data_IF_614524518076
#
_entry.id   IF_614524518076
#
_cell.length_a   1.000
_cell.length_b   1.000
_cell.length_c   1.000
_cell.angle_alpha   90.00
_cell.angle_beta   90.00
_cell.angle_gamma   90.00
#
_symmetry.space_group_name_H-M   'P 1'
#
loop_
_entity.id
_entity.type
_entity.pdbx_description
1 polymer ?
#
# COMPACT_ATOMS: atom_id res chain seq x y z
N UNK A 1 -10.97 34.35 19.03
CA UNK A 1 -10.10 33.88 17.46
C UNK A 1 -9.71 32.72 18.24
N UNK A 2 -10.15 31.85 18.62
CA UNK A 2 -9.36 30.58 19.09
C UNK A 2 -9.86 29.44 18.72
N UNK A 3 -10.18 28.69 17.48
CA UNK A 3 -10.81 27.71 17.18
C UNK A 3 -10.43 26.88 15.82
N UNK A 4 -9.10 27.59 15.14
CA UNK A 4 -8.38 27.11 13.83
C UNK A 4 -7.12 26.19 14.52
N UNK A 5 -6.97 26.22 15.31
CA UNK A 5 -5.46 25.22 15.33
C UNK A 5 -5.95 23.84 15.75
N UNK A 6 -7.07 23.20 16.08
CA UNK A 6 -7.23 21.61 16.45
C UNK A 6 -7.51 20.99 15.24
N UNK A 7 -8.11 22.17 14.43
CA UNK A 7 -8.42 21.00 13.04
C UNK A 7 -6.99 20.50 12.29
N UNK A 8 -5.63 21.50 12.40
CA UNK A 8 -4.74 20.94 11.73
C UNK A 8 -3.72 20.13 12.33
N UNK A 9 -4.09 20.08 13.64
CA UNK A 9 -3.16 18.71 14.84
C UNK A 9 -4.01 17.59 14.34
N UNK A 10 -5.40 17.68 14.59
CA UNK A 10 -6.39 16.59 14.04
C UNK A 10 -5.88 15.48 12.47
N UNK A 11 -5.47 16.59 11.63
CA UNK A 11 -4.93 16.51 10.30
C UNK A 11 -3.77 15.76 10.35
N UNK A 12 -2.52 16.02 11.36
CA UNK A 12 -1.44 15.40 12.13
C UNK A 12 -0.97 14.40 12.84
N UNK A 13 -1.95 13.78 13.52
CA UNK A 13 -1.90 13.21 14.03
C UNK A 13 -2.00 11.55 13.61
N UNK A 14 -2.40 11.47 12.09
CA UNK A 14 -2.35 10.32 11.73
C UNK A 14 -0.87 9.50 10.72
N UNK A 15 -0.02 9.28 11.71
CA UNK A 15 1.23 9.05 10.90
C UNK A 15 1.72 7.74 11.90
N UNK A 16 0.88 6.77 11.38
CA UNK A 16 1.90 5.47 11.75
C UNK A 16 1.51 4.49 10.86
N UNK A 17 2.61 3.63 10.00
CA UNK A 17 2.71 3.32 8.42
C UNK A 17 3.42 1.61 8.14
N UNK A 18 2.59 0.81 7.98
CA UNK A 18 3.17 0.17 6.58
C UNK A 18 2.54 -0.24 5.23
N UNK A 19 2.90 -0.47 4.37
CA UNK A 19 2.17 -0.79 3.57
C UNK A 19 0.83 -1.38 2.89
N UNK A 20 -0.33 -0.67 2.18
CA UNK A 20 -1.64 -0.61 2.39
C UNK A 20 -1.70 -2.15 1.49
N UNK A 21 -2.95 -2.72 1.60
CA UNK A 21 -3.35 -4.10 0.41
C UNK A 21 -5.11 -3.11 -0.13
N UNK A 22 -5.38 -3.20 -1.16
CA UNK A 22 -6.83 -3.38 -1.32
C UNK A 22 -7.25 -4.37 -1.32
N UNK A 23 -8.62 -4.58 -0.39
CA UNK A 23 -9.22 -5.69 0.18
C UNK A 23 -9.86 -6.32 -1.45
N UNK A 24 -9.32 -7.54 -1.21
CA UNK A 24 -9.65 -8.61 -2.69
C UNK A 24 -11.07 -9.13 -2.78
N UNK A 25 -11.79 -8.70 -1.43
CA UNK A 25 -13.34 -9.45 -1.65
C UNK A 25 -14.26 -8.35 -2.83
N UNK A 26 -13.90 -7.22 -2.81
CA UNK A 26 -14.22 -6.34 -3.75
C UNK A 26 -13.78 -6.15 -5.34
N UNK A 27 -12.55 -7.02 -5.48
CA UNK A 27 -11.79 -6.38 -6.57
C UNK A 27 -12.47 -7.75 -7.78
N UNK A 28 -12.54 -6.83 -8.98
CA UNK A 28 -13.56 -8.27 -10.26
C UNK A 28 -12.32 -7.54 -11.29
N UNK A 29 -12.30 -8.70 -12.39
CA UNK A 29 -11.44 -8.34 -13.78
C UNK A 29 -11.52 -6.85 -14.03
N UNK A 30 -10.49 -6.33 -14.24
CA UNK A 30 -10.43 -4.54 -14.98
C UNK A 30 -10.65 -3.48 -13.77
N UNK A 31 -10.49 -4.05 -11.75
CA UNK A 31 -10.21 -3.35 -11.28
C UNK A 31 -9.42 -2.28 -10.86
N UNK A 32 -9.74 -0.67 -10.97
CA UNK A 32 -8.54 -0.01 -10.64
C UNK A 32 -8.75 0.63 -9.29
N UNK A 33 -7.18 1.15 -8.48
CA UNK A 33 -7.22 1.28 -7.14
C UNK A 33 -6.34 2.73 -6.27
N UNK A 34 -6.53 3.24 -6.05
CA UNK A 34 -5.55 4.52 -5.83
C UNK A 34 -5.39 4.09 -4.07
N UNK A 35 -4.13 4.06 -3.85
CA UNK A 35 -3.95 4.15 -2.36
C UNK A 35 -2.92 5.17 -1.36
N UNK A 36 -2.92 5.99 -0.71
CA UNK A 36 -1.96 6.43 0.06
C UNK A 36 -1.52 5.49 1.19
N UNK A 37 -0.15 5.31 1.28
CA UNK A 37 0.48 4.54 2.43
C UNK A 37 1.21 5.38 3.45
N UNK A 38 1.64 5.05 4.70
CA UNK A 38 2.59 5.51 5.69
C UNK A 38 3.36 4.38 5.97
N UNK A 39 4.44 4.34 5.57
CA UNK A 39 5.65 3.27 6.91
C UNK A 39 6.23 3.95 7.77
N UNK A 40 6.11 3.48 8.94
CA UNK A 40 7.54 3.87 10.33
C UNK A 40 7.89 2.39 10.79
N UNK A 41 8.68 2.05 10.24
CA UNK A 41 9.92 0.61 10.57
C UNK A 41 10.91 0.99 11.49
N UNK A 42 11.17 0.54 12.95
CA UNK A 42 12.55 0.35 13.30
C UNK A 42 12.83 -1.03 12.37
N UNK A 43 14.35 -1.09 12.19
CA UNK A 43 15.25 -2.06 11.58
C UNK A 43 16.74 -2.13 12.38
N UNK A 44 17.52 -3.09 12.41
CA UNK A 44 18.73 -3.74 12.70
C UNK A 44 19.39 -3.70 11.38
N UNK A 45 20.21 -2.76 11.62
CA UNK A 45 21.41 -2.12 9.81
C UNK A 45 22.53 -3.09 10.17
N UNK A 46 23.25 -3.71 9.05
CA UNK A 46 24.77 -4.29 8.96
C UNK A 46 25.23 -5.39 10.19
N UNK A 47 25.86 -6.15 10.04
CA UNK A 47 26.40 -7.35 11.26
C UNK A 47 26.58 -6.07 12.60
N UNK A 48 27.00 -4.84 12.57
CA UNK A 48 26.94 -4.13 13.91
C UNK A 48 25.72 -4.63 14.73
N UNK A 49 24.39 -4.67 13.98
CA UNK A 49 23.02 -4.53 14.70
C UNK A 49 23.03 -2.99 14.99
N UNK A 50 23.51 -2.16 14.05
CA UNK A 50 23.11 -0.25 14.30
C UNK A 50 21.61 -0.02 14.01
N UNK A 51 21.15 0.49 15.09
CA UNK A 51 19.49 0.75 14.87
C UNK A 51 19.21 2.10 14.06
N UNK A 52 18.50 1.68 13.30
CA UNK A 52 17.70 2.84 12.16
C UNK A 52 16.51 2.53 11.77
N UNK A 53 15.81 3.72 11.95
CA UNK A 53 14.14 3.88 11.68
C UNK A 53 14.15 4.51 10.08
N UNK A 54 13.43 3.81 9.71
CA UNK A 54 12.26 4.06 8.22
C UNK A 54 11.00 5.31 8.11
N UNK A 55 10.80 5.84 7.90
CA UNK A 55 9.63 6.50 7.66
C UNK A 55 9.31 6.89 6.16
N UNK A 56 7.83 5.90 5.96
CA UNK A 56 7.89 6.32 4.24
C UNK A 56 6.74 6.56 4.14
N UNK A 57 6.39 7.57 3.23
CA UNK A 57 5.18 7.48 2.41
C UNK A 57 4.82 7.23 0.91
N UNK A 58 4.14 6.56 0.60
CA UNK A 58 3.73 6.24 -0.83
C UNK A 58 2.35 6.30 -1.17
N UNK A 59 2.56 6.57 -2.37
CA UNK A 59 1.44 6.66 -3.39
C UNK A 59 1.17 5.84 -4.85
N UNK A 60 0.05 5.12 -4.78
CA UNK A 60 0.05 4.20 -5.05
C UNK A 60 -1.15 3.59 -6.29
N UNK A 61 -1.15 3.63 -7.55
CA UNK A 61 -2.27 3.07 -8.23
C UNK A 61 -1.71 1.43 -9.11
N UNK A 62 -3.10 0.78 -8.54
CA UNK A 62 -3.69 -0.77 -8.31
C UNK A 62 -4.26 -1.06 -9.63
N UNK A 63 -3.93 -1.81 -10.40
CA UNK A 63 -4.92 -2.80 -11.60
C UNK A 63 -4.99 -4.29 -11.52
N UNK A 64 -5.94 -4.39 -11.39
CA UNK A 64 -6.14 -5.83 -11.29
C UNK A 64 -6.87 -6.89 -12.93
N UNK A 65 -5.91 -7.05 -13.39
CA UNK A 65 -6.13 -7.79 -14.64
C UNK A 65 -7.46 -8.78 -14.40
N UNK A 66 -7.46 -9.80 -13.50
CA UNK A 66 -7.66 -10.73 -13.27
C UNK A 66 -8.19 -10.55 -11.65
N UNK A 67 -9.30 -11.46 -11.03
CA UNK A 67 -9.93 -11.18 -9.89
C UNK A 67 -9.08 -11.82 -8.53
N UNK A 68 -8.07 -12.49 -8.83
CA UNK A 68 -6.89 -12.81 -8.25
C UNK A 68 -5.53 -12.44 -8.22
N UNK A 69 -5.58 -11.31 -9.03
CA UNK A 69 -3.64 -10.90 -9.05
C UNK A 69 -3.86 -9.25 -9.55
N UNK A 70 -2.62 -8.95 -8.79
CA UNK A 70 -3.23 -6.87 -8.92
C UNK A 70 -1.88 -6.76 -8.92
N UNK A 71 -0.99 -6.02 -9.26
CA UNK A 71 -0.44 -4.94 -10.08
C UNK A 71 -0.42 -3.79 -9.21
N UNK A 72 0.57 -3.18 -8.66
CA UNK A 72 0.83 -1.53 -8.45
C UNK A 72 2.19 -1.30 -8.77
N UNK A 73 2.00 -0.22 -9.21
CA UNK A 73 3.07 1.09 -8.96
C UNK A 73 2.68 2.26 -8.81
N UNK A 74 3.82 3.12 -8.08
CA UNK A 74 3.71 4.40 -7.33
C UNK A 74 5.06 4.96 -6.80
N UNK A 75 4.86 5.49 -5.92
CA UNK A 75 5.87 6.53 -5.41
C UNK A 75 5.49 7.33 -4.33
N UNK A 76 6.52 7.99 -4.15
CA UNK A 76 6.46 8.95 -2.81
C UNK A 76 7.96 9.49 -2.20
N UNK A 77 7.95 9.26 -0.64
CA UNK A 77 9.15 9.83 -0.07
C UNK A 77 9.32 9.29 1.20
N UNK A 78 10.69 8.62 1.44
CA UNK A 78 11.20 7.68 2.31
C UNK A 78 12.34 8.53 3.03
N UNK A 79 12.48 8.45 4.52
CA UNK A 79 13.43 9.42 5.42
C UNK A 79 13.77 7.77 6.03
N UNK A 80 15.45 8.09 6.51
CA UNK A 80 15.94 6.89 7.04
C UNK A 80 17.13 7.59 7.89
N UNK A 81 16.71 7.16 9.08
CA UNK A 81 17.27 7.89 10.19
C UNK A 81 18.56 6.23 11.00
N UNK A 82 19.72 6.73 11.25
CA UNK A 82 20.25 5.79 11.91
C UNK A 82 21.24 6.58 13.05
N UNK A 83 20.96 5.58 14.03
CA UNK A 83 21.03 6.39 15.52
C UNK A 83 22.44 5.20 16.00
N UNK A 84 23.98 6.09 16.44
CA UNK A 84 24.86 4.76 17.03
C UNK A 84 24.99 5.39 18.17
N UNK A 85 25.52 3.87 19.01
CA UNK A 85 25.81 4.24 20.48
C UNK A 85 26.55 5.22 20.62
N UNK A 86 27.66 5.86 19.46
CA UNK A 86 28.40 7.03 20.47
C UNK A 86 27.55 8.15 20.17
N UNK A 87 27.74 8.87 21.05
CA UNK A 87 26.90 9.87 21.68
C UNK A 87 26.84 11.17 20.43
N UNK A 88 27.86 11.08 19.61
CA UNK A 88 28.33 12.31 18.62
C UNK A 88 28.14 12.30 16.88
N UNK A 89 27.54 10.68 16.66
CA UNK A 89 27.36 10.04 15.25
C UNK A 89 25.68 9.40 14.94
N UNK A 90 25.00 10.73 14.24
CA UNK A 90 23.72 10.41 13.79
C UNK A 90 23.69 10.52 12.45
N UNK A 91 23.13 9.62 11.88
CA UNK A 91 22.47 10.23 10.33
C UNK A 91 21.07 10.72 10.57
N UNK A 92 20.59 11.62 10.28
CA UNK A 92 19.57 12.05 10.40
C UNK A 92 18.89 12.73 8.75
N UNK A 93 18.47 11.56 8.09
CA UNK A 93 18.77 11.68 6.61
C UNK A 93 17.14 11.69 6.47
N UNK A 94 16.84 13.70 4.94
CA UNK A 94 16.03 14.14 4.37
C UNK A 94 15.46 12.80 3.90
N UNK A 95 14.12 13.39 3.90
CA UNK A 95 13.31 13.16 2.97
C UNK A 95 13.70 12.72 0.68
N UNK A 96 13.63 11.70 0.70
CA UNK A 96 14.13 11.45 -0.94
C UNK A 96 13.09 10.44 -1.71
N UNK A 97 13.09 10.74 -2.74
CA UNK A 97 12.12 10.44 -3.63
C UNK A 97 12.17 8.46 -3.49
N UNK A 98 11.20 8.29 -3.49
CA UNK A 98 10.87 6.64 -3.56
C UNK A 98 10.05 5.85 -4.33
N UNK A 99 10.52 5.68 -5.33
CA UNK A 99 9.34 4.59 -6.46
C UNK A 99 9.42 3.37 -5.86
N UNK A 100 7.76 2.93 -6.11
CA UNK A 100 7.35 1.71 -5.79
C UNK A 100 6.31 0.67 -6.54
N UNK A 101 6.95 -0.70 -6.33
CA UNK A 101 5.63 -1.26 -7.35
C UNK A 101 5.25 -2.75 -6.93
N UNK A 102 4.91 -3.25 -7.27
CA UNK A 102 4.45 -4.57 -6.32
C UNK A 102 3.07 -5.42 -7.16
N UNK A 103 3.13 -6.68 -6.57
CA UNK A 103 2.55 -7.58 -7.18
C UNK A 103 1.57 -8.66 -5.96
N UNK A 104 0.40 -8.76 -6.28
CA UNK A 104 -0.06 -9.33 -5.03
C UNK A 104 -1.19 -10.61 -6.04
N UNK A 105 -1.14 -11.76 -5.22
CA UNK A 105 -1.58 -13.13 -5.31
C UNK A 105 -2.63 -13.70 -4.68
N UNK A 106 -3.59 -14.21 -4.68
CA UNK A 106 -4.85 -14.77 -3.84
C UNK A 106 -5.14 -16.02 -4.34
N UNK A 107 -5.60 -16.65 -3.53
CA UNK A 107 -6.20 -18.02 -3.78
C UNK A 107 -8.08 -17.51 -4.07
N UNK A 108 -8.51 -18.42 -4.98
CA UNK A 108 -10.09 -17.94 -4.56
C UNK A 108 -10.52 -18.15 -3.33
N UNK A 109 -11.68 -18.17 -2.97
CA UNK A 109 -11.96 -18.10 -1.61
C UNK A 109 -12.57 -19.70 -1.18
N UNK A 110 -11.31 -20.14 -0.22
CA UNK A 110 -11.67 -21.28 0.40
C UNK A 110 -12.64 -20.94 1.31
N UNK A 111 -13.20 -22.37 1.90
CA UNK A 111 -13.98 -22.65 3.17
C UNK A 111 -15.07 -21.56 3.54
N UNK A 112 -16.48 -22.13 2.74
CA UNK A 112 -17.35 -20.93 2.86
C UNK A 112 -17.45 -19.39 2.62
N UNK A 113 -16.32 -18.94 1.60
CA UNK A 113 -15.98 -18.10 0.98
C UNK A 113 -15.37 -16.88 2.22
N UNK A 114 -14.36 -17.85 3.45
CA UNK A 114 -14.09 -16.81 4.36
C UNK A 114 -12.61 -16.73 4.76
N UNK A 115 -11.82 -17.77 4.25
CA UNK A 115 -10.71 -17.93 4.40
C UNK A 115 -10.11 -17.30 2.64
N UNK A 116 -8.34 -16.97 2.31
CA UNK A 116 -7.89 -17.15 1.38
C UNK A 116 -6.28 -17.06 1.84
N UNK A 117 -5.37 -17.77 1.24
CA UNK A 117 -4.21 -17.81 0.58
C UNK A 117 -3.85 -16.57 0.09
N UNK A 118 -2.60 -15.56 0.62
CA UNK A 118 -2.50 -14.52 0.21
C UNK A 118 -0.80 -14.60 -0.57
N UNK A 119 0.00 -14.25 -1.16
CA UNK A 119 1.15 -14.07 -2.04
C UNK A 119 1.72 -12.60 -2.14
N UNK A 120 2.34 -12.26 -1.85
CA UNK A 120 2.61 -10.77 -2.38
C UNK A 120 4.42 -10.28 -2.89
N UNK A 121 4.78 -9.73 -3.09
CA UNK A 121 6.07 -8.52 -3.35
C UNK A 121 5.91 -7.43 -3.95
N UNK A 122 6.63 -6.90 -3.06
CA UNK A 122 6.21 -5.20 -2.69
C UNK A 122 8.04 -4.57 -2.60
N UNK A 123 8.10 -3.73 -3.52
CA UNK A 123 9.48 -3.44 -4.20
C UNK A 123 9.35 -1.88 -4.17
N UNK A 124 10.44 -1.09 -3.32
CA UNK A 124 10.67 0.37 -3.30
C UNK A 124 11.76 -0.10 -3.54
N UNK A 125 12.59 1.52 -3.39
CA UNK A 125 13.87 1.84 -3.26
C UNK A 125 14.34 3.26 -2.49
N UNK A 126 14.60 2.90 -2.03
CA UNK A 126 15.11 3.82 -0.44
C UNK A 126 15.87 4.65 -0.72
N UNK A 127 15.73 6.04 -0.59
CA UNK A 127 16.93 7.03 -0.92
C UNK A 127 16.72 8.45 -0.08
N UNK A 128 17.64 8.32 1.38
CA UNK A 128 17.71 9.52 2.16
C UNK A 128 18.81 10.11 2.03
N UNK A 129 19.46 11.34 2.19
CA UNK A 129 20.07 11.92 2.30
C UNK A 129 20.43 13.20 3.39
N UNK A 130 21.61 13.40 3.84
CA UNK A 130 21.67 14.08 5.13
C UNK A 130 21.91 15.49 4.69
N UNK A 131 22.64 16.50 5.70
CA UNK A 131 22.86 17.80 5.34
C UNK A 131 24.30 17.73 5.24
N UNK A 132 24.52 16.71 5.33
CA UNK A 132 26.82 16.52 5.35
C UNK A 132 26.49 15.75 4.29
N UNK A 133 25.90 15.41 3.10
CA UNK A 133 25.77 14.82 1.92
C UNK A 133 26.39 13.58 2.03
N UNK A 134 25.72 12.64 3.44
CA UNK A 134 26.25 11.02 3.52
C UNK A 134 24.53 10.83 3.26
N UNK A 135 24.62 9.70 2.29
CA UNK A 135 23.16 8.84 1.57
C UNK A 135 23.62 7.05 1.81
N UNK A 136 22.14 7.10 2.28
CA UNK A 136 21.89 5.55 2.25
C UNK A 136 20.56 5.66 0.72
N UNK A 137 21.37 4.94 0.54
CA UNK A 137 20.15 4.27 -0.81
C UNK A 137 19.98 2.54 -1.06
N UNK A 138 19.26 2.38 -1.59
CA UNK A 138 19.35 0.91 -2.47
C UNK A 138 18.00 0.36 -2.17
N UNK A 139 17.60 -0.91 -3.53
CA UNK A 139 16.35 -1.62 -3.29
C UNK A 139 16.12 -2.33 -1.89
N UNK A 140 15.15 -1.87 -1.39
CA UNK A 140 13.69 -2.66 -0.64
C UNK A 140 12.89 -3.64 -1.38
N UNK A 141 12.93 -5.21 -1.27
CA UNK A 141 12.44 -5.76 -1.19
C UNK A 141 11.51 -6.74 -0.02
N UNK A 142 10.10 -6.88 -0.54
CA UNK A 142 8.87 -7.31 0.62
C UNK A 142 8.66 -8.19 -0.25
N UNK A 143 8.60 -9.94 1.25
CA UNK A 143 7.56 -11.04 0.53
C UNK A 143 6.89 -11.60 1.62
N UNK A 144 5.95 -11.79 0.91
CA UNK A 144 5.21 -12.34 2.17
C UNK A 144 4.08 -13.23 1.54
N UNK A 145 3.77 -14.41 2.40
CA UNK A 145 2.62 -15.20 2.18
C UNK A 145 1.97 -15.37 3.60
N UNK A 146 0.75 -15.47 3.49
CA UNK A 146 -0.69 -15.49 4.52
C UNK A 146 -1.33 -15.89 4.17
N UNK A 147 -2.88 -16.01 5.05
CA UNK A 147 -4.03 -16.22 5.17
C UNK A 147 -4.71 -15.14 5.57
N UNK A 148 -5.67 -14.91 4.85
CA UNK A 148 -6.50 -13.74 5.10
C UNK A 148 -8.19 -14.32 5.23
N UNK A 149 -8.61 -13.63 6.30
CA UNK A 149 -9.84 -14.01 6.86
C UNK A 149 -11.03 -13.40 6.87
N UNK A 150 -11.91 -12.92 6.52
CA UNK A 150 -13.26 -12.53 5.90
C UNK A 150 -14.27 -12.62 7.42
N UNK A 151 -14.05 -11.23 8.61
CA UNK A 151 -14.24 -10.89 9.39
C UNK A 151 -15.80 -10.61 9.46
N UNK A 152 -17.18 -10.92 8.62
CA UNK A 152 -18.10 -9.88 8.56
C UNK A 152 -17.82 -9.79 7.36
N UNK A 153 -18.83 -8.61 7.01
CA UNK A 153 -19.08 -8.22 5.76
C UNK A 153 -18.03 -6.22 5.56
N UNK A 154 -17.34 -5.99 6.26
CA UNK A 154 -16.61 -5.05 5.84
C UNK A 154 -15.16 -5.48 7.22
N UNK A 155 -14.77 -6.00 7.80
CA UNK A 155 -13.33 -6.69 7.95
C UNK A 155 -12.85 -7.26 7.62
N UNK A 156 -11.40 -7.36 7.18
CA UNK A 156 -10.33 -8.60 6.88
C UNK A 156 -9.37 -8.72 7.72
N UNK A 157 -8.96 -9.63 7.95
CA UNK A 157 -8.13 -10.04 9.11
C UNK A 157 -6.51 -10.67 8.07
N UNK A 158 -5.59 -10.28 8.05
CA UNK A 158 -4.67 -11.26 7.46
C UNK A 158 -3.45 -11.50 7.92
N UNK A 159 -3.17 -12.42 8.12
CA UNK A 159 -1.39 -12.64 9.00
C UNK A 159 -0.52 -14.00 8.39
N UNK A 160 0.51 -13.78 8.66
CA UNK A 160 1.33 -14.64 7.57
C UNK A 160 2.66 -13.92 7.82
N UNK A 161 4.10 -14.74 7.38
CA UNK A 161 5.56 -14.30 7.42
C UNK A 161 5.87 -13.61 6.27
N UNK A 162 6.69 -12.62 6.71
CA UNK A 162 7.09 -11.80 5.46
C UNK A 162 8.70 -11.63 5.83
N UNK A 163 9.44 -11.91 4.08
CA UNK A 163 10.81 -11.82 4.25
C UNK A 163 10.86 -10.14 3.60
N UNK A 164 11.59 -9.91 4.58
CA UNK A 164 11.91 -7.83 4.29
C UNK A 164 13.74 -8.22 4.20
N UNK A 165 13.71 -7.55 2.77
CA UNK A 165 15.67 -7.48 2.61
C UNK A 165 15.61 -6.39 2.47
N UNK A 166 16.94 -5.63 2.86
CA UNK A 166 17.47 -4.30 2.46
C UNK A 166 18.53 -4.58 1.89
N UNK A 167 18.94 -4.61 0.57
CA UNK A 167 20.49 -4.49 -0.26
C UNK A 167 20.50 -2.84 -0.82
N UNK A 168 21.46 -2.22 0.62
CA UNK A 168 21.47 -0.47 0.47
C UNK A 168 23.08 0.03 -0.19
N UNK A 169 23.59 1.02 0.45
CA UNK A 169 25.07 1.80 -0.20
C UNK A 169 24.26 2.98 1.24
N UNK A 170 25.64 3.04 1.77
CA UNK A 170 25.94 4.20 2.51
C UNK A 170 27.51 5.28 1.63
N UNK A 171 26.55 6.11 1.39
CA UNK A 171 27.64 7.01 0.24
C UNK A 171 27.71 7.98 0.92
N UNK A 172 28.98 8.67 1.66
CA UNK A 172 29.73 9.95 1.47
C UNK A 172 30.63 10.48 0.65
N UNK A 173 29.56 11.06 -0.39
CA UNK A 173 29.37 11.83 -1.44
C UNK A 173 30.74 13.07 -1.75
N UNK A 174 31.17 13.63 -0.27
CA UNK A 174 32.31 14.27 -0.48
C UNK A 174 33.77 13.10 -0.50
N UNK A 175 33.67 12.84 -0.08
CA UNK A 175 35.24 11.52 0.20
C UNK A 175 34.99 10.41 -0.84
N UNK A 176 33.55 10.52 -1.55
CA UNK A 176 33.90 9.16 -2.60
C UNK A 176 33.81 7.96 -2.08
N UNK A 177 33.28 7.78 -0.66
CA UNK A 177 33.21 6.35 -0.10
C UNK A 177 32.64 5.96 0.05
N UNK A 178 32.01 4.74 -0.43
CA UNK A 178 30.60 4.04 -0.37
C UNK A 178 31.12 2.53 0.06
N UNK A 179 29.83 2.32 1.38
CA UNK A 179 30.12 1.15 1.76
C UNK A 179 28.48 -0.04 2.05
N UNK A 180 28.51 -1.08 1.30
CA UNK A 180 27.32 -1.65 1.31
C UNK A 180 26.93 -2.35 2.92
N UNK A 181 25.78 -1.92 2.66
CA UNK A 181 24.67 -2.19 4.01
C UNK A 181 23.38 -3.41 3.55
N UNK A 182 23.09 -4.34 4.81
CA UNK A 182 21.56 -4.76 4.22
C UNK A 182 21.17 -4.57 6.22
N UNK A 183 19.77 -5.14 6.20
CA UNK A 183 19.10 -5.31 7.78
C UNK A 183 19.84 -6.84 8.01
N UNK A 184 19.86 -6.79 9.40
CA UNK A 184 20.09 -8.78 9.96
C UNK A 184 18.98 -9.13 9.93
N UNK A 185 17.72 -8.85 9.97
CA UNK A 185 16.68 -9.63 10.30
C UNK A 185 15.87 -9.74 8.78
N UNK A 186 15.56 -10.74 8.31
CA UNK A 186 14.77 -10.96 7.38
C UNK A 186 13.97 -11.93 7.09
N UNK A 187 13.33 -12.03 8.47
CA UNK A 187 12.14 -12.76 8.56
C UNK A 187 11.06 -12.06 9.24
N UNK A 188 9.95 -11.84 9.54
CA UNK A 188 9.24 -11.23 9.97
C UNK A 188 7.78 -12.00 10.05
N UNK A 189 6.80 -11.54 11.20
CA UNK A 189 5.88 -12.30 10.80
C UNK A 189 4.46 -10.74 11.10
N UNK A 190 4.12 -10.93 10.32
CA UNK A 190 3.01 -9.77 10.31
C UNK A 190 1.29 -9.88 10.48
N UNK A 191 0.39 -8.83 10.45
CA UNK A 191 -0.81 -8.74 10.83
C UNK A 191 -1.19 -7.39 10.23
N UNK A 192 -2.27 -7.64 9.63
CA UNK A 192 -3.36 -6.58 9.05
C UNK A 192 -4.65 -6.57 8.99
N UNK A 193 -5.05 -5.57 9.71
CA UNK A 193 -6.79 -5.32 9.94
C UNK A 193 -7.12 -4.47 8.76
N UNK A 194 -7.80 -5.16 7.91
CA UNK A 194 -8.26 -4.07 7.21
C UNK A 194 -10.05 -3.84 7.36
N UNK A 195 -10.56 -2.24 7.22
CA UNK A 195 -12.33 -2.20 7.18
C UNK A 195 -11.86 -1.80 5.50
N UNK A 196 -13.04 -2.63 4.74
CA UNK A 196 -13.73 -2.03 3.55
C UNK A 196 -14.72 -1.92 3.69
N UNK A 197 -15.16 -0.81 2.79
CA UNK A 197 -16.56 -0.14 2.17
C UNK A 197 -17.02 -1.11 1.09
N UNK A 198 -18.36 -1.99 1.04
CA UNK A 198 -19.20 -2.08 -0.05
C UNK A 198 -18.94 -1.67 -1.44
N UNK A 199 -18.75 0.21 -1.04
CA UNK A 199 -18.20 0.91 -2.80
C UNK A 199 -16.61 0.61 -2.75
N UNK A 200 -15.99 -0.02 -2.21
CA UNK A 200 -14.47 0.29 -2.48
C UNK A 200 -13.57 0.74 -1.74
N UNK A 201 -14.03 1.74 -0.66
CA UNK A 201 -13.23 2.91 0.27
C UNK A 201 -12.72 1.72 1.25
N UNK A 202 -11.19 1.57 1.42
CA UNK A 202 -10.77 1.24 2.29
C UNK A 202 -9.84 2.16 3.49
N UNK A 203 -9.73 1.25 4.61
CA UNK A 203 -8.68 1.68 5.48
C UNK A 203 -7.81 0.62 6.18
N UNK A 204 -6.90 0.51 6.16
CA UNK A 204 -5.86 -0.53 6.78
C UNK A 204 -4.55 -0.48 7.94
N UNK A 205 -4.91 -0.93 8.80
CA UNK A 205 -3.91 -0.98 9.84
C UNK A 205 -3.53 -2.30 9.61
N UNK A 206 -1.69 -2.03 9.69
CA UNK A 206 -0.76 -3.48 9.36
C UNK A 206 0.50 -2.86 10.14
N UNK A 207 0.85 -4.31 10.84
CA UNK A 207 1.90 -4.67 11.99
C UNK A 207 3.10 -5.54 11.33
N UNK A 208 4.47 -5.66 11.73
CA UNK A 208 5.34 -6.68 11.41
C UNK A 208 6.13 -6.47 12.06
N UNK A 209 6.74 -7.76 12.69
CA UNK A 209 7.81 -7.86 13.96
C UNK A 209 8.32 -8.66 13.24
N UNK A 210 10.08 -8.64 13.59
CA UNK A 210 10.80 -10.11 13.80
C UNK A 210 10.65 -10.27 15.30
N UNK A 211 11.31 -11.72 14.88
CA UNK A 211 11.39 -12.95 16.44
C UNK A 211 12.66 -12.24 17.45
N UNK A 212 13.41 -11.69 17.15
CA UNK A 212 13.91 -10.74 17.81
C UNK A 212 13.56 -9.33 18.56
N UNK A 213 12.12 -9.21 17.99
CA UNK A 213 12.03 -7.91 19.10
C UNK A 213 11.02 -8.70 20.22
N UNK A 214 10.99 -9.15 20.51
CA UNK A 214 10.72 -9.94 22.02
C UNK A 214 11.92 -9.74 23.11
N UNK A 215 12.99 -9.78 22.30
CA UNK A 215 14.04 -9.60 23.86
C UNK A 215 14.62 -8.20 23.85
N UNK A 216 13.80 -7.23 23.36
CA UNK A 216 14.44 -5.51 23.64
C UNK A 216 13.10 -4.49 23.92
N UNK A 217 12.02 -5.19 24.52
CA UNK A 217 10.95 -4.60 25.02
C UNK A 217 11.04 -3.43 25.89
N UNK A 218 12.43 -3.46 26.95
CA UNK A 218 12.74 -2.54 27.69
C UNK A 218 13.49 -1.57 26.70
N UNK A 219 14.04 -1.51 25.83
CA UNK A 219 14.66 -0.30 25.15
C UNK A 219 13.53 0.59 23.92
N UNK A 220 12.45 -0.15 23.49
CA UNK A 220 11.93 -0.26 22.62
C UNK A 220 11.53 -1.33 21.12
N UNK A 221 10.79 -1.94 20.48
CA UNK A 221 11.20 -2.78 20.23
C UNK A 221 12.04 -2.44 18.38
N UNK A 222 13.05 -2.55 18.53
CA UNK A 222 14.12 -1.99 17.29
C UNK A 222 13.40 -2.92 16.05
N UNK A 223 12.82 -3.97 15.67
CA UNK A 223 12.92 -5.16 15.06
C UNK A 223 11.10 -4.61 14.59
N UNK A 224 10.42 -3.83 14.19
CA UNK A 224 9.33 -3.45 14.13
C UNK A 224 8.78 -2.65 13.29
N UNK A 225 7.64 -2.69 12.44
CA UNK A 225 6.61 -1.39 11.52
C UNK A 225 5.28 -1.79 11.78
N UNK A 226 4.84 -0.63 11.88
CA UNK A 226 3.43 -0.36 12.38
C UNK A 226 2.67 0.38 11.05
N UNK A 227 1.58 0.31 10.79
CA UNK A 227 1.22 0.94 9.71
C UNK A 227 -0.25 1.17 9.26
N UNK A 228 -0.21 2.00 8.41
CA UNK A 228 -2.02 2.54 7.69
C UNK A 228 -1.72 2.91 6.48
N UNK A 229 -2.89 2.53 6.23
CA UNK A 229 -3.25 2.53 4.70
C UNK A 229 -4.33 3.15 4.13
N UNK A 230 -4.68 4.01 3.05
CA UNK A 230 -6.34 4.69 3.03
C UNK A 230 -5.90 4.43 0.92
N UNK A 231 -7.32 3.96 0.93
CA UNK A 231 -7.64 4.30 -0.72
C UNK A 231 -9.13 3.47 -1.00
N UNK A 232 -9.33 3.97 -2.45
CA UNK A 232 -10.42 3.26 -3.06
C UNK A 232 -10.06 2.66 -4.11
N UNK A 233 -11.07 1.67 -3.96
CA UNK A 233 -11.04 0.67 -5.70
C UNK A 233 -12.49 1.12 -6.21
N UNK A 234 -11.97 1.39 -7.98
CA UNK A 234 -12.56 1.90 -8.69
C UNK A 234 -12.92 0.36 -9.18
N UNK A 235 -14.71 -0.21 -9.16
CA UNK A 235 -14.61 -1.40 -10.11
C UNK A 235 -15.49 -1.01 -11.71
N UNK A 236 -15.36 -1.40 -12.80
CA UNK A 236 -16.14 -1.33 -13.91
C UNK A 236 -17.75 -1.28 -13.38
N UNK A 237 -18.46 -0.37 -14.09
CA UNK A 237 -19.71 -0.54 -13.84
C UNK A 237 -20.39 -1.46 -14.74
N UNK A 238 -21.10 -2.73 -13.97
CA UNK A 238 -21.29 -3.83 -14.64
C UNK A 238 -23.25 -3.10 -14.77
N UNK A 239 -23.68 -2.45 -14.64
CA UNK A 239 -25.00 -1.82 -15.01
C UNK A 239 -25.03 -1.55 -16.45
N UNK A 240 -23.69 -1.14 -17.31
CA UNK A 240 -23.75 -1.17 -18.65
C UNK A 240 -23.68 -2.14 -19.69
N UNK A 241 -22.88 -3.20 -18.53
CA UNK A 241 -22.77 -4.43 -19.72
C UNK A 241 -23.92 -5.68 -19.26
N UNK A 242 -25.13 -5.15 -18.36
CA UNK A 242 -26.29 -5.27 -17.88
C UNK A 242 -27.20 -4.96 -19.58
N UNK A 243 -27.30 -3.64 -19.47
CA UNK A 243 -27.62 -2.81 -20.36
C UNK A 243 -27.75 -2.88 -21.90
N UNK A 244 -26.33 -2.94 -21.94
CA UNK A 244 -25.72 -4.15 -22.99
C UNK A 244 -26.35 -5.45 -23.73
N UNK A 245 -26.62 -6.20 -22.52
CA UNK A 245 -26.76 -7.75 -22.67
C UNK A 245 -28.51 -7.55 -22.65
N UNK A 246 -29.01 -6.50 -22.23
CA UNK A 246 -30.48 -6.11 -21.87
C UNK A 246 -31.32 -5.71 -23.31
N UNK A 247 -30.30 -5.39 -24.72
CA UNK A 247 -31.00 -4.32 -25.28
C UNK A 247 -31.71 -3.17 -25.49
N UNK A 248 -31.42 -2.71 -23.81
CA UNK A 248 -32.21 -1.84 -23.65
C UNK A 248 -31.56 -0.43 -24.10
N UNK A 249 -32.28 0.06 -25.03
CA UNK A 249 -31.71 1.35 -25.74
C UNK A 249 -32.07 2.64 -25.01
N UNK A 250 -31.27 3.37 -24.38
CA UNK A 250 -31.41 4.71 -23.28
C UNK A 250 -31.91 5.56 -24.32
N UNK A 251 -31.45 5.88 -25.31
CA UNK A 251 -31.87 6.93 -26.22
C UNK A 251 -32.67 5.81 -27.56
N UNK A 252 -33.68 6.64 -28.71
CA UNK A 252 -33.96 6.14 -29.65
C UNK A 252 -33.07 5.95 -30.85
N UNK A 253 -32.56 4.54 -31.27
CA UNK A 253 -31.94 4.44 -32.44
C UNK A 253 -32.29 5.95 -33.36
N UNK A 254 -31.64 6.09 -34.29
CA UNK A 254 -31.72 7.18 -35.37
C UNK A 254 -32.93 6.72 -36.49
N UNK A 255 -32.95 5.86 -36.52
CA UNK A 255 -34.11 4.83 -37.37
C UNK A 255 -35.62 4.41 -36.35
N UNK A 256 -35.33 4.79 -35.09
CA UNK A 256 -36.75 5.01 -34.28
C UNK A 256 -36.93 5.95 -33.97
N UNK A 257 -36.31 6.84 -34.15
CA UNK A 257 -36.52 8.48 -34.39
C UNK A 257 -37.24 8.71 -35.64
N UNK A 258 -36.75 8.13 -37.04
CA UNK A 258 -37.36 8.73 -38.14
C UNK A 258 -38.74 8.17 -38.37
N UNK A 259 -38.72 6.41 -37.79
CA UNK A 259 -40.58 5.96 -37.73
C UNK A 259 -41.13 6.83 -37.04
N UNK A 260 -40.79 6.97 -35.58
CA UNK A 260 -41.39 7.88 -35.14
C UNK A 260 -41.69 9.76 -35.61
N UNK A 261 -40.83 9.94 -36.23
CA UNK A 261 -41.54 10.97 -37.27
C UNK A 261 -42.57 10.68 -38.11
N UNK A 262 -42.29 9.75 -38.82
CA UNK A 262 -43.19 8.85 -40.02
C UNK A 262 -44.65 8.87 -39.53
N UNK A 263 -44.60 8.28 -38.34
CA UNK A 263 -45.96 8.50 -37.64
C UNK A 263 -46.48 9.71 -37.12
N UNK A 264 -45.92 10.43 -36.76
CA UNK A 264 -46.27 11.65 -36.42
C UNK A 264 -46.71 12.51 -37.54
N UNK A 265 -46.66 12.51 -38.80
CA UNK A 265 -46.48 13.23 -39.80
C UNK A 265 -47.85 12.75 -40.57
N UNK A 266 -47.87 11.07 -40.61
CA UNK A 266 -49.51 10.23 -41.22
C UNK A 266 -50.76 10.87 -39.72
N UNK A 267 -50.52 11.26 -38.54
CA UNK A 267 -51.31 11.34 -37.58
C UNK A 267 -51.64 12.95 -38.04
N UNK A 268 -50.77 14.04 -38.18
CA UNK A 268 -50.81 15.26 -39.00
C UNK A 268 -52.45 15.30 -40.25
N UNK A 269 -52.00 14.45 -41.11
CA UNK A 269 -52.71 14.37 -42.51
C UNK A 269 -54.07 13.65 -42.01
N UNK A 270 -54.50 13.33 -41.08
CA UNK A 270 -56.03 13.14 -41.12
C UNK A 270 -56.71 13.84 -39.98
#
# INVERSE_FOLDING_TARGET
MRKANALLFLIMTMAVGVAGKTPVRYMTNRTLGAEYAATFRGQLITEAKVNALDRIHLLKVHYSPIEYAQFYIGGGADRFEVEYEAEDKHFDGNYGFCPTAGLSANSPALVRELLRLTANVDFWYLNSEDDMDFKYSGPVLNASLGVLAHAGSFIDVEAGVLGHVVAGKMEDTRNELEQDFSNSENVRGYMRFTLCSPRGAFAQLAFDASPEAQEELDNGPVEMGIGLSIGVLITPDLTNKRIEESNRKFFPGFDDLKKRQEEMEKETEK
#
